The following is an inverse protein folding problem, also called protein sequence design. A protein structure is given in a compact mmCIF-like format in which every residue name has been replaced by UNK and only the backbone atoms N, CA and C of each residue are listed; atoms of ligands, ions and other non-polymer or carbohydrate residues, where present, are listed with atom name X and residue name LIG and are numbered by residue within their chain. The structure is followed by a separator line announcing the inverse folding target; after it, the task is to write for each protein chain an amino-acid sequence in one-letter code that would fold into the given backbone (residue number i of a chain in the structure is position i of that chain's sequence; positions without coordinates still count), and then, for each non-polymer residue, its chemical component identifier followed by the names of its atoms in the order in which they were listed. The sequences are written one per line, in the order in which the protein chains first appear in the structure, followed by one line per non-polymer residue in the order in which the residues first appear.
data_IF_707797706476
#
_entry.id   IF_707797706476
#
_cell.length_a   1.000
_cell.length_b   1.000
_cell.length_c   1.000
_cell.angle_alpha   90.00
_cell.angle_beta   90.00
_cell.angle_gamma   90.00
#
_symmetry.space_group_name_H-M   'P 1'
#
loop_
_entity.id
_entity.type
_entity.pdbx_description
1 polymer ?
#
# COMPACT_ATOMS: atom_id res chain seq x y z
N UNK A 1 6.51 -19.19 8.23
CA UNK A 1 6.43 -18.46 9.73
C UNK A 1 5.76 -17.10 9.15
N UNK A 2 4.75 -16.62 9.83
CA UNK A 2 4.60 -15.44 9.41
C UNK A 2 5.85 -14.56 10.22
N UNK A 3 6.18 -13.03 9.47
CA UNK A 3 6.90 -12.42 9.82
C UNK A 3 6.31 -11.81 11.09
N UNK A 4 6.93 -11.74 12.05
CA UNK A 4 6.04 -11.14 13.60
C UNK A 4 6.63 -9.73 13.27
N UNK A 5 5.60 -9.04 13.12
CA UNK A 5 5.98 -7.40 12.95
C UNK A 5 6.61 -6.99 14.28
N UNK A 6 7.70 -7.06 15.19
CA UNK A 6 8.42 -7.08 16.43
C UNK A 6 8.24 -5.16 16.45
N UNK A 7 7.51 -5.00 17.16
CA UNK A 7 8.80 -3.36 17.41
C UNK A 7 9.74 -3.05 17.59
N UNK A 8 10.42 -2.34 16.76
CA UNK A 8 11.79 -2.07 16.60
C UNK A 8 11.91 -0.64 17.41
N UNK A 9 12.46 -0.04 18.27
CA UNK A 9 12.94 1.25 19.19
C UNK A 9 13.16 1.58 17.61
N UNK A 10 12.24 3.15 17.24
CA UNK A 10 12.15 3.91 15.99
C UNK A 10 13.29 4.69 15.51
N UNK A 11 13.50 4.01 14.33
CA UNK A 11 14.62 5.00 13.68
C UNK A 11 13.66 5.81 12.72
N UNK A 12 14.73 7.30 13.48
CA UNK A 12 14.33 8.61 12.95
C UNK A 12 14.40 8.22 11.12
N UNK A 13 12.93 8.62 10.31
CA UNK A 13 13.08 8.93 8.72
C UNK A 13 14.40 9.63 8.25
N UNK A 14 14.86 10.59 9.46
CA UNK A 14 16.15 11.56 8.85
C UNK A 14 17.34 10.59 9.00
N UNK A 15 17.85 9.38 9.28
CA UNK A 15 19.05 8.67 8.96
C UNK A 15 19.48 8.40 7.42
N UNK A 16 20.87 8.28 7.52
CA UNK A 16 21.43 7.93 6.42
C UNK A 16 21.34 6.41 6.34
N UNK A 17 21.34 5.92 5.36
CA UNK A 17 21.39 4.64 5.16
C UNK A 17 21.92 4.24 3.93
N UNK A 18 23.32 2.94 4.23
CA UNK A 18 23.98 2.64 3.24
C UNK A 18 23.45 2.19 1.90
N UNK A 19 24.02 1.75 0.91
CA UNK A 19 23.68 0.56 -0.08
C UNK A 19 23.23 -0.67 -0.10
N UNK A 20 23.82 -1.02 0.54
CA UNK A 20 23.68 -2.40 1.88
C UNK A 20 21.89 -2.52 1.95
N UNK A 21 21.51 -1.48 3.25
CA UNK A 21 20.73 -1.30 3.60
C UNK A 21 19.38 -0.82 2.90
N UNK A 22 19.27 -0.29 1.76
CA UNK A 22 18.29 0.19 1.22
C UNK A 22 17.72 -1.16 -0.11
N UNK A 23 19.40 -1.92 -0.26
CA UNK A 23 19.31 -3.32 -0.97
C UNK A 23 18.48 -4.27 0.03
N UNK A 24 18.44 -4.26 0.94
CA UNK A 24 17.69 -5.01 1.86
C UNK A 24 16.25 -4.89 2.31
N UNK A 25 16.24 -3.61 2.05
CA UNK A 25 14.68 -3.14 2.59
C UNK A 25 13.99 -2.48 1.07
N UNK A 26 14.61 -2.89 0.52
CA UNK A 26 13.25 -3.49 -1.19
C UNK A 26 14.14 -4.36 -1.57
N UNK A 27 14.18 -5.40 -0.67
CA UNK A 27 14.45 -6.95 -0.78
C UNK A 27 14.77 -7.02 -2.10
N UNK A 28 15.82 -6.15 -2.96
CA UNK A 28 16.89 -6.92 -3.97
C UNK A 28 18.12 -6.41 -3.80
N UNK A 29 19.31 -7.51 -4.57
CA UNK A 29 20.55 -7.03 -4.82
C UNK A 29 20.74 -5.98 -4.97
N UNK A 30 21.90 -5.88 -3.95
CA UNK A 30 22.68 -4.29 -3.74
C UNK A 30 22.77 -3.80 -5.07
N UNK A 31 23.57 -4.74 -6.11
CA UNK A 31 23.88 -4.73 -7.70
C UNK A 31 22.59 -4.33 -8.16
N UNK A 32 21.29 -4.14 -8.31
CA UNK A 32 20.08 -3.49 -9.00
C UNK A 32 19.53 -2.32 -8.02
N UNK A 33 20.72 -1.54 -6.72
CA UNK A 33 20.23 -0.82 -6.27
C UNK A 33 20.83 0.87 -7.30
N UNK A 34 21.39 0.76 -8.30
CA UNK A 34 22.10 2.06 -8.86
C UNK A 34 21.00 2.27 -9.80
N UNK A 35 20.60 0.99 -10.98
CA UNK A 35 19.14 1.45 -11.88
C UNK A 35 17.79 1.64 -10.49
N UNK A 36 17.50 1.37 -9.91
CA UNK A 36 16.44 1.73 -8.95
C UNK A 36 16.57 3.02 -8.11
N UNK A 37 17.84 4.00 -7.89
CA UNK A 37 17.73 4.97 -7.87
C UNK A 37 18.12 5.72 -9.02
N UNK A 38 18.47 5.71 -10.01
CA UNK A 38 18.09 6.75 -10.76
C UNK A 38 17.00 6.35 -11.28
N UNK A 39 16.02 5.34 -11.69
CA UNK A 39 14.65 5.23 -11.56
C UNK A 39 13.54 6.52 -11.04
N UNK A 40 14.21 6.27 -9.60
CA UNK A 40 13.20 7.08 -8.63
C UNK A 40 14.24 8.49 -8.16
N UNK A 41 14.88 8.77 -8.89
CA UNK A 41 15.72 10.34 -8.49
C UNK A 41 16.53 10.03 -7.65
N UNK A 42 16.77 9.23 -6.80
CA UNK A 42 17.49 8.97 -5.49
C UNK A 42 18.94 9.77 -5.55
N UNK A 43 19.11 10.86 -4.68
CA UNK A 43 20.43 11.00 -4.46
C UNK A 43 20.91 11.14 -3.49
N UNK A 44 22.79 10.67 -3.57
CA UNK A 44 23.76 10.40 -2.43
C UNK A 44 24.05 11.53 -1.66
N UNK A 45 24.05 11.48 -0.28
CA UNK A 45 24.53 12.54 0.43
C UNK A 45 26.17 11.84 1.43
N UNK A 46 27.07 12.14 1.11
CA UNK A 46 28.24 11.15 1.71
C UNK A 46 28.19 10.11 1.20
N UNK A 47 28.22 9.46 0.40
CA UNK A 47 27.76 7.99 -0.02
C UNK A 47 26.62 7.75 0.55
N UNK A 48 25.57 7.92 1.07
CA UNK A 48 24.67 7.55 1.67
C UNK A 48 23.41 7.75 1.21
N UNK A 49 22.41 7.34 1.56
CA UNK A 49 20.68 7.48 0.92
C UNK A 49 20.25 7.93 2.41
N UNK A 50 19.49 9.17 2.26
CA UNK A 50 18.31 9.74 3.76
C UNK A 50 16.90 8.37 3.40
N UNK A 51 16.33 7.92 4.29
CA UNK A 51 15.47 7.40 4.60
C UNK A 51 14.62 8.19 4.47
N UNK A 52 14.22 9.32 4.12
CA UNK A 52 13.04 9.87 4.35
C UNK A 52 13.13 10.54 2.76
N UNK A 53 14.18 10.66 1.84
CA UNK A 53 14.05 10.62 0.26
C UNK A 53 13.26 9.39 0.02
N UNK A 54 13.92 8.01 0.47
CA UNK A 54 13.34 6.68 0.28
C UNK A 54 11.91 6.95 0.56
N UNK A 55 11.36 6.92 1.27
CA UNK A 55 9.75 7.20 1.63
C UNK A 55 9.24 8.01 0.41
N UNK A 56 9.86 9.03 0.18
CA UNK A 56 9.41 9.97 -0.58
C UNK A 56 9.20 9.04 -2.19
N UNK A 57 10.79 9.37 -2.63
CA UNK A 57 10.43 9.05 -4.22
C UNK A 57 10.24 7.65 -4.30
N UNK A 58 10.43 6.34 -3.61
CA UNK A 58 10.30 5.29 -3.86
C UNK A 58 8.46 4.35 -3.15
N UNK A 59 8.51 4.88 -2.01
CA UNK A 59 7.01 4.46 -1.36
C UNK A 59 6.18 5.80 -2.02
N UNK A 60 6.07 7.03 -2.49
CA UNK A 60 5.02 7.72 -2.72
C UNK A 60 5.09 8.54 -1.18
N UNK A 61 5.46 8.75 -0.23
CA UNK A 61 4.93 8.56 1.58
C UNK A 61 5.45 9.99 1.86
N UNK A 62 4.90 10.63 3.06
CA UNK A 62 5.21 11.63 3.65
C UNK A 62 5.57 10.91 5.04
N UNK A 63 7.00 10.32 5.24
CA UNK A 63 6.67 10.19 6.73
C UNK A 63 6.85 11.27 7.91
N UNK A 64 7.03 12.28 7.46
CA UNK A 64 6.66 13.16 8.74
C UNK A 64 5.35 13.19 9.46
N UNK A 65 3.93 12.77 8.52
CA UNK A 65 2.71 13.11 8.65
C UNK A 65 2.17 11.56 9.49
N UNK A 66 2.92 10.39 8.82
CA UNK A 66 2.57 9.01 9.64
C UNK A 66 2.66 8.61 10.96
N UNK A 67 3.07 9.01 12.27
CA UNK A 67 2.89 9.02 13.28
C UNK A 67 1.44 9.90 13.91
N UNK A 68 1.13 10.98 13.64
CA UNK A 68 -0.22 11.61 13.51
C UNK A 68 -1.07 10.65 12.82
N UNK A 69 -0.84 10.72 11.43
CA UNK A 69 -1.90 9.74 10.58
C UNK A 69 -2.03 8.19 11.65
N UNK A 70 -1.32 7.78 12.11
CA UNK A 70 -1.46 6.04 12.87
C UNK A 70 -2.20 6.62 14.32
N UNK A 71 -2.36 7.42 15.38
CA UNK A 71 -3.15 8.21 15.99
C UNK A 71 -4.16 8.59 15.69
N UNK A 72 -4.65 8.89 14.37
CA UNK A 72 -5.87 8.98 13.74
C UNK A 72 -6.69 7.98 13.43
N UNK A 73 -5.86 6.66 12.65
CA UNK A 73 -5.97 5.50 12.37
C UNK A 73 -6.48 4.65 13.43
N UNK A 74 -5.67 4.59 14.30
CA UNK A 74 -6.49 3.79 15.84
C UNK A 74 -7.32 4.41 16.41
N UNK A 75 -7.48 5.61 16.40
CA UNK A 75 -8.61 6.38 17.03
C UNK A 75 -9.96 5.80 15.90
N UNK A 76 -10.11 6.16 14.95
CA UNK A 76 -10.92 5.35 14.16
C UNK A 76 -11.20 4.22 14.17
N UNK A 77 -9.92 3.66 14.34
CA UNK A 77 -10.41 1.40 14.29
C UNK A 77 -10.54 1.47 15.66
N UNK A 78 -10.19 2.01 16.75
CA UNK A 78 -10.86 1.86 18.23
C UNK A 78 -11.86 1.06 18.25
N UNK A 79 -13.35 1.11 17.49
CA UNK A 79 -14.48 0.53 17.69
C UNK A 79 -14.95 -0.12 16.54
N UNK A 80 -14.54 -0.28 15.47
CA UNK A 80 -14.89 -1.17 13.94
C UNK A 80 -13.85 -2.09 13.80
N UNK A 81 -14.31 -3.35 13.94
CA UNK A 81 -15.05 -4.26 13.49
C UNK A 81 -15.82 -5.24 14.31
N UNK A 82 -17.22 -5.29 14.46
CA UNK A 82 -17.74 -5.99 15.11
C UNK A 82 -18.34 -5.88 16.27
N UNK A 83 -19.69 -5.40 16.69
CA UNK A 83 -20.63 -5.61 17.19
C UNK A 83 -20.33 -5.89 19.09
N UNK A 84 -19.84 -4.78 19.89
CA UNK A 84 -20.08 -5.35 21.18
C UNK A 84 -19.12 -6.29 22.09
N UNK A 85 -18.06 -7.14 20.90
CA UNK A 85 -18.11 -8.47 21.93
C UNK A 85 -16.33 -8.98 21.79
N UNK A 86 -15.50 -8.09 21.97
CA UNK A 86 -14.34 -8.12 22.13
C UNK A 86 -14.42 -9.30 23.49
N UNK A 87 -15.08 -10.47 23.43
CA UNK A 87 -15.61 -11.56 24.69
C UNK A 87 -13.94 -12.38 24.93
N UNK A 88 -13.80 -12.35 25.67
CA UNK A 88 -11.80 -12.61 26.07
C UNK A 88 -12.55 -14.55 26.35
N UNK A 89 -13.44 -15.42 25.53
CA UNK A 89 -13.24 -16.57 25.86
C UNK A 89 -13.57 -17.47 24.27
N UNK A 90 -13.00 -16.53 23.32
CA UNK A 90 -13.00 -17.45 22.42
C UNK A 90 -11.45 -18.03 22.26
N UNK A 91 -11.37 -19.15 22.63
CA UNK A 91 -9.93 -19.91 22.42
C UNK A 91 -9.61 -20.44 21.04
N UNK A 92 -10.48 -19.78 20.00
CA UNK A 92 -9.31 -20.02 18.88
C UNK A 92 -9.40 -18.13 17.73
N UNK A 93 -8.11 -18.07 18.11
CA UNK A 93 -7.42 -17.00 17.61
C UNK A 93 -7.49 -15.97 16.48
N UNK A 94 -8.46 -15.07 16.71
CA UNK A 94 -8.39 -13.98 15.84
C UNK A 94 -8.01 -12.90 16.93
N UNK A 95 -6.67 -12.39 15.83
CA UNK A 95 -6.16 -11.58 15.93
C UNK A 95 -7.14 -10.01 15.88
N UNK A 96 -7.14 -9.00 16.83
CA UNK A 96 -7.60 -8.16 16.87
C UNK A 96 -7.06 -7.40 16.14
N UNK A 97 -7.64 -6.25 14.92
CA UNK A 97 -6.98 -5.21 14.26
C UNK A 97 -6.17 -4.49 15.20
N UNK A 98 -6.65 -3.76 16.18
CA UNK A 98 -5.79 -2.89 17.23
C UNK A 98 -4.64 -3.88 17.88
N UNK A 99 -4.82 -5.15 18.09
CA UNK A 99 -3.56 -5.74 18.27
C UNK A 99 -2.15 -5.91 16.89
N UNK A 100 -2.70 -5.82 15.71
CA UNK A 100 -1.55 -5.69 15.04
C UNK A 100 -1.00 -4.40 14.77
N UNK A 101 -1.96 -3.32 15.29
CA UNK A 101 -1.71 -1.56 15.17
C UNK A 101 -1.11 -1.30 16.95
N UNK A 102 -1.19 -1.62 17.66
CA UNK A 102 -1.48 -1.54 19.34
C UNK A 102 0.63 -1.54 19.78
N UNK A 103 1.05 -1.98 19.03
CA UNK A 103 2.48 -2.43 19.39
C UNK A 103 3.64 -1.33 18.53
N UNK A 104 2.31 -0.78 17.68
CA UNK A 104 3.26 0.34 16.57
C UNK A 104 3.60 1.64 17.04
N UNK A 105 4.19 2.37 17.80
CA UNK A 105 4.64 3.22 18.00
C UNK A 105 5.00 4.42 17.27
N UNK A 106 5.92 3.90 16.23
CA UNK A 106 6.40 5.03 14.69
C UNK A 106 5.98 4.13 13.41
N UNK A 107 5.01 4.29 13.15
CA UNK A 107 4.56 3.49 11.78
C UNK A 107 5.79 3.75 10.55
N UNK A 108 6.69 5.00 10.57
CA UNK A 108 7.84 5.08 9.21
C UNK A 108 8.72 4.25 9.80
N UNK A 109 8.98 3.71 10.74
CA UNK A 109 10.11 2.93 11.36
C UNK A 109 9.53 1.21 11.21
N UNK A 110 8.48 1.26 11.59
CA UNK A 110 7.78 -0.48 11.22
C UNK A 110 7.51 -0.88 10.15
N UNK A 111 7.06 0.14 8.88
CA UNK A 111 7.03 0.12 7.49
C UNK A 111 8.86 -0.10 7.30
N UNK A 112 9.54 1.16 8.17
CA UNK A 112 11.26 0.16 7.44
C UNK A 112 11.60 -1.05 7.52
N UNK A 113 11.59 -1.35 8.90
CA UNK A 113 11.61 -2.71 9.17
C UNK A 113 11.63 -4.07 8.79
N UNK A 114 10.23 -3.70 8.31
CA UNK A 114 9.43 -4.73 7.28
C UNK A 114 10.08 -4.88 6.15
N UNK A 115 10.34 -3.79 4.83
CA UNK A 115 10.77 -3.65 4.20
C UNK A 115 9.91 -4.21 2.98
N UNK A 116 9.68 -3.80 1.74
CA UNK A 116 9.16 -4.60 0.94
C UNK A 116 9.53 -5.84 0.61
N UNK A 117 8.14 -6.52 0.00
CA UNK A 117 8.30 -7.83 0.36
C UNK A 117 7.50 -8.15 -1.51
N UNK A 118 8.30 -9.30 -2.14
CA UNK A 118 7.59 -8.95 -4.19
C UNK A 118 6.24 -9.93 -4.05
N UNK A 119 5.50 -9.67 -4.92
CA UNK A 119 4.51 -10.31 -5.10
C UNK A 119 4.25 -11.97 -5.01
N UNK A 120 5.34 -12.69 -5.16
CA UNK A 120 5.46 -13.95 -5.50
C UNK A 120 5.65 -14.13 -3.71
N UNK A 121 5.90 -13.50 -2.96
CA UNK A 121 6.28 -14.02 -1.45
C UNK A 121 4.69 -13.97 -0.54
N UNK A 122 3.44 -12.90 -1.57
CA UNK A 122 2.27 -12.98 -0.79
C UNK A 122 1.54 -14.26 -0.77
N UNK A 123 2.26 -14.74 -2.03
CA UNK A 123 1.55 -16.41 -1.94
C UNK A 123 1.43 -17.20 -0.40
N UNK A 124 2.29 -16.99 0.59
CA UNK A 124 2.64 -17.42 2.23
C UNK A 124 1.40 -16.93 2.44
N UNK A 125 1.18 -15.34 2.53
CA UNK A 125 -0.09 -14.85 3.36
C UNK A 125 -1.24 -14.91 2.76
N UNK A 126 -1.52 -15.52 1.76
CA UNK A 126 -2.62 -16.04 1.31
C UNK A 126 -2.74 -17.83 1.60
N UNK A 127 -1.64 -18.06 2.11
CA UNK A 127 -1.90 -19.51 2.40
C UNK A 127 -1.53 -20.40 0.98
N UNK A 128 -1.43 -20.41 -0.03
CA UNK A 128 -0.99 -20.58 -0.79
C UNK A 128 0.38 -21.20 -1.24
N UNK A 129 0.71 -22.35 -2.24
CA UNK A 129 2.06 -22.57 -3.13
C UNK A 129 1.48 -21.21 -4.33
N UNK A 130 3.16 -21.23 -4.47
CA UNK A 130 3.18 -19.96 -5.70
C UNK A 130 2.51 -19.93 -6.80
N UNK A 131 2.55 -20.91 -7.88
CA UNK A 131 1.66 -21.51 -9.09
C UNK A 131 0.08 -21.27 -8.99
N UNK A 132 -0.16 -21.90 -7.49
CA UNK A 132 -1.90 -21.85 -7.08
C UNK A 132 -1.91 -20.36 -7.12
N UNK A 133 -1.14 -19.40 -5.97
CA UNK A 133 -1.51 -18.14 -6.01
C UNK A 133 -1.69 -17.82 -7.62
N UNK A 134 -0.59 -17.62 -7.89
CA UNK A 134 -0.38 -17.00 -9.51
C UNK A 134 -1.92 -17.32 -10.33
N UNK A 135 -2.09 -18.78 -10.35
CA UNK A 135 -3.55 -19.41 -11.03
C UNK A 135 -4.68 -18.84 -10.36
N UNK A 136 -5.02 -18.21 -9.13
CA UNK A 136 -5.80 -18.16 -8.34
C UNK A 136 -5.56 -16.29 -9.14
N UNK A 137 -4.92 -15.50 -8.75
CA UNK A 137 -4.73 -14.35 -9.12
C UNK A 137 -5.44 -13.97 -10.57
N UNK A 138 -4.96 -14.83 -11.66
CA UNK A 138 -5.51 -14.58 -12.82
C UNK A 138 -6.56 -14.87 -13.03
N UNK A 139 -7.20 -15.78 -12.39
CA UNK A 139 -8.68 -16.19 -12.18
C UNK A 139 -9.69 -15.24 -12.03
N UNK A 140 -9.00 -13.84 -10.54
CA UNK A 140 -9.75 -13.21 -10.25
C UNK A 140 -10.19 -13.95 -9.15
N UNK A 141 -10.32 -15.00 -8.48
CA UNK A 141 -10.82 -16.13 -7.21
C UNK A 141 -10.00 -15.49 -6.18
N UNK A 142 -8.85 -14.76 -5.91
CA UNK A 142 -8.08 -13.79 -5.25
C UNK A 142 -7.25 -12.45 -5.56
N UNK A 143 -7.60 -11.49 -4.65
CA UNK A 143 -7.71 -9.84 -4.77
C UNK A 143 -6.07 -9.90 -4.14
N UNK A 144 -5.66 -8.93 -4.79
CA UNK A 144 -4.50 -8.09 -4.14
C UNK A 144 -5.04 -6.79 -3.49
N UNK A 145 -4.35 -6.21 -2.38
CA UNK A 145 -4.88 -5.12 -2.09
C UNK A 145 -5.10 -3.75 -2.75
N UNK A 146 -6.14 -3.24 -3.28
CA UNK A 146 -6.38 -1.92 -3.63
C UNK A 146 -5.28 -0.56 -3.70
N UNK A 147 -4.07 -0.87 -3.50
CA UNK A 147 -3.47 -0.12 -3.33
C UNK A 147 -2.48 0.10 -4.59
N UNK A 148 -1.54 0.83 -4.87
CA UNK A 148 -0.44 1.20 -6.13
C UNK A 148 0.27 0.43 -5.34
N UNK A 149 1.02 -0.49 -6.19
CA UNK A 149 2.38 -1.31 -6.16
C UNK A 149 3.30 -1.08 -6.13
N UNK A 150 4.44 -0.72 -5.61
CA UNK A 150 5.86 -0.19 -5.66
C UNK A 150 6.38 -1.12 -7.40
N UNK A 151 6.78 -0.45 -8.03
CA UNK A 151 7.23 -1.37 -9.46
C UNK A 151 8.91 -0.92 -9.36
N UNK A 152 9.81 -1.35 -9.12
CA UNK A 152 11.64 -1.15 -8.75
C UNK A 152 11.56 -1.51 -10.21
N UNK A 153 10.80 -2.69 -11.30
CA UNK A 153 11.20 -2.64 -12.85
C UNK A 153 10.14 -3.92 -13.13
N UNK A 154 9.92 -4.09 -14.11
CA UNK A 154 8.87 -4.58 -14.89
C UNK A 154 8.59 -6.08 -14.24
N UNK A 155 9.52 -6.45 -13.40
CA UNK A 155 9.68 -8.61 -13.20
C UNK A 155 9.86 -8.07 -11.57
N UNK A 156 9.40 -6.66 -10.94
CA UNK A 156 9.44 -6.13 -9.38
C UNK A 156 8.73 -5.25 -9.25
N UNK A 157 7.44 -5.92 -8.56
CA UNK A 157 6.57 -5.22 -8.19
C UNK A 157 6.49 -5.98 -6.67
N UNK A 158 6.56 -4.59 -6.17
CA UNK A 158 6.32 -4.59 -4.53
C UNK A 158 5.28 -4.44 -4.02
N UNK A 159 5.50 -4.85 -2.79
CA UNK A 159 4.02 -4.38 -1.85
C UNK A 159 4.73 -4.07 -0.05
N UNK A 160 4.14 -3.42 0.57
CA UNK A 160 4.48 -3.08 1.63
C UNK A 160 3.58 -4.24 2.55
N UNK A 161 4.25 -4.92 3.59
CA UNK A 161 4.14 -6.05 4.23
C UNK A 161 2.03 -6.12 5.25
N UNK A 162 2.50 -4.61 5.78
CA UNK A 162 1.46 -3.69 6.44
C UNK A 162 0.20 -3.89 5.98
N UNK A 163 0.19 -3.17 4.75
CA UNK A 163 -0.80 -2.99 3.96
C UNK A 163 -1.84 -4.41 3.34
N UNK A 164 -0.79 -5.35 2.88
CA UNK A 164 -1.40 -6.59 2.92
C UNK A 164 -2.16 -7.31 4.00
N UNK A 165 -1.44 -7.36 4.89
CA UNK A 165 -2.18 -8.02 6.17
C UNK A 165 -3.66 -7.29 6.69
N UNK A 166 -3.38 -5.75 6.77
CA UNK A 166 -4.58 -5.12 6.70
C UNK A 166 -5.43 -5.31 5.78
N UNK A 167 -5.48 -5.45 4.44
CA UNK A 167 -6.36 -5.82 3.39
C UNK A 167 -6.45 -7.62 3.91
N UNK A 168 -6.23 -7.91 3.99
CA UNK A 168 -6.30 -9.60 3.59
C UNK A 168 -7.18 -10.12 4.67
N UNK A 169 -6.86 -9.45 6.13
CA UNK A 169 -7.19 -10.22 7.21
C UNK A 169 -8.66 -9.57 7.64
N UNK A 170 -8.29 -8.00 7.10
CA UNK A 170 -8.97 -7.21 8.22
C UNK A 170 -9.93 -6.11 6.89
N UNK A 171 -9.87 -6.59 5.82
CA UNK A 171 -10.16 -5.89 4.84
C UNK A 171 -10.17 -3.99 4.49
N UNK A 172 -8.90 -3.50 5.32
CA UNK A 172 -8.99 -2.40 5.70
C UNK A 172 -7.71 -1.96 4.60
N UNK A 173 -7.75 -0.73 4.06
CA UNK A 173 -7.02 -0.04 3.13
C UNK A 173 -6.28 1.11 3.93
N UNK A 174 -4.99 1.30 4.35
CA UNK A 174 -4.29 2.23 5.01
C UNK A 174 -4.26 3.37 4.08
N UNK A 175 -4.83 4.22 4.15
CA UNK A 175 -4.72 5.70 3.35
C UNK A 175 -3.44 6.37 3.71
N UNK A 176 -2.30 5.96 3.39
CA UNK A 176 -1.33 6.28 4.25
C UNK A 176 -0.69 7.46 3.68
N UNK A 177 -0.07 9.19 4.25
CA UNK A 177 0.14 10.08 3.68
C UNK A 177 1.49 10.32 2.67
N UNK A 178 0.57 10.67 1.89
CA UNK A 178 1.36 10.89 0.20
C UNK A 178 2.32 12.04 0.47
N UNK A 179 3.42 11.77 -0.61
CA UNK A 179 4.68 12.92 -0.91
C UNK A 179 3.86 13.68 -1.36
N UNK A 180 3.73 15.29 -1.01
CA UNK A 180 4.21 16.29 -2.16
C UNK A 180 4.67 15.94 -3.27
N UNK A 181 4.09 16.05 -4.71
CA UNK A 181 4.61 16.04 -5.83
C UNK A 181 4.92 14.36 -6.57
N UNK A 182 4.50 13.75 -5.18
CA UNK A 182 4.33 11.77 -5.91
C UNK A 182 3.37 12.12 -7.36
N UNK A 183 4.20 11.56 -8.49
CA UNK A 183 3.47 11.25 -9.76
C UNK A 183 2.41 9.88 -9.26
N UNK A 184 1.52 10.05 -8.78
CA UNK A 184 0.42 8.49 -8.62
C UNK A 184 -0.68 9.43 -9.24
N UNK A 185 -1.28 10.32 -9.43
CA UNK A 185 -2.28 10.82 -9.92
C UNK A 185 -3.06 10.83 -10.91
N UNK A 186 -2.39 9.77 -11.82
CA UNK A 186 -3.21 9.25 -12.88
C UNK A 186 -4.04 8.31 -12.90
N UNK A 187 -4.87 8.61 -12.07
CA UNK A 187 -6.28 8.05 -11.65
C UNK A 187 -6.93 8.33 -13.34
N UNK A 188 -6.58 6.96 -14.40
CA UNK A 188 -7.99 7.13 -15.43
C UNK A 188 -9.34 7.34 -15.09
N UNK A 189 -9.60 8.00 -14.95
CA UNK A 189 -11.01 8.35 -15.29
C UNK A 189 -11.45 7.67 -16.23
N UNK A 190 -12.62 6.97 -16.62
CA UNK A 190 -12.99 6.61 -17.73
C UNK A 190 -13.39 7.64 -18.54
N UNK A 191 -12.98 8.05 -19.63
CA UNK A 191 -13.25 9.38 -20.51
C UNK A 191 -14.55 8.69 -20.91
N UNK A 192 -15.97 9.56 -20.35
CA UNK A 192 -17.27 8.96 -21.10
C UNK A 192 -17.47 9.49 -22.31
N UNK A 193 -16.98 8.44 -23.33
CA UNK A 193 -17.01 8.72 -24.48
C UNK A 193 -18.74 8.00 -24.58
N UNK A 194 -19.46 9.59 -24.09
CA UNK A 194 -21.37 9.19 -25.13
C UNK A 194 -21.54 9.96 -26.27
N UNK A 195 -20.75 9.46 -27.40
CA UNK A 195 -21.59 9.83 -28.79
C UNK A 195 -22.78 9.50 -28.35
N UNK A 196 -23.90 10.64 -28.12
CA UNK A 196 -25.42 10.59 -28.99
C UNK A 196 -25.88 11.56 -29.27
N UNK A 197 -25.86 11.32 -30.83
CA UNK A 197 -26.20 12.58 -31.45
C UNK A 197 -27.70 11.68 -31.54
N UNK A 198 -28.83 12.72 -31.23
CA UNK A 198 -29.97 12.93 -31.89
C UNK A 198 -30.27 14.41 -31.93
N UNK A 199 -30.47 15.31 -33.41
CA UNK A 199 -30.47 15.61 -33.17
C UNK A 199 -32.45 16.51 -33.11
N UNK A 200 -32.62 17.10 -32.08
CA UNK A 200 -33.88 17.93 -31.88
C UNK A 200 -34.26 18.52 -33.38
N UNK A 201 -34.73 18.38 -34.46
CA UNK A 201 -35.43 18.46 -35.29
C UNK A 201 -36.78 19.80 -34.56
N UNK A 202 -37.11 20.76 -34.34
CA UNK A 202 -38.23 21.37 -34.14
C UNK A 202 -39.05 21.91 -35.31
N UNK A 203 -40.29 20.96 -35.19
CA UNK A 203 -41.77 20.87 -36.23
C UNK A 203 -42.89 21.09 -35.29
N UNK A 204 -43.04 22.26 -34.87
CA UNK A 204 -44.10 22.97 -34.54
C UNK A 204 -45.80 22.54 -35.06
N UNK A 205 -46.44 21.99 -34.36
CA UNK A 205 -48.12 22.29 -34.30
C UNK A 205 -48.36 21.73 -36.08
N UNK A 206 -49.72 20.39 -35.86
CA UNK A 206 -51.04 20.73 -36.04
C UNK A 206 -52.31 20.04 -35.42
N UNK A 207 -52.93 20.46 -34.91
CA UNK A 207 -53.75 19.84 -34.26
C UNK A 207 -55.33 20.52 -34.33
N UNK A 208 -56.17 20.87 -35.47
CA UNK A 208 -57.58 21.16 -35.57
C UNK A 208 -58.13 20.06 -35.04
N UNK A 209 -58.96 20.90 -33.83
CA UNK A 209 -60.10 20.64 -33.51
C UNK A 209 -61.70 20.31 -34.66
N UNK A 210 -62.73 19.78 -34.26
CA UNK A 210 -64.11 19.39 -35.41
C UNK A 210 -64.26 20.88 -34.87
#
# INVERSE_FOLDING_TARGET
MAKQICGGLGSNPDENITTTVLARHLGVSRNTVPAITAKFALTKWDSRFRKYDVFRHIHGLDPLLMDTFLVSFKTAHSRSIGDGTCDADDTVGRICLIDELSGINNLASALWDQGLIHISDLALEYGYAYDTFRKKLKSGDINLPPIQPIELSSNRVMYRPLDVVLWRRHGIVMNLPKADGSSSDLIHLPSSEHTDQTSMRLSLSDSMTS
#
